data_IF_329495517665
#
_entry.id   IF_329495517665
#
_cell.length_a   1.000
_cell.length_b   1.000
_cell.length_c   1.000
_cell.angle_alpha   90.00
_cell.angle_beta   90.00
_cell.angle_gamma   90.00
#
_symmetry.space_group_name_H-M   'P 1'
#
loop_
_entity.id
_entity.type
_entity.pdbx_description
1 polymer ?
#
# COMPACT_ATOMS: atom_id res chain seq x y z
N UNK A 1 -6.95 6.67 11.41
CA UNK A 1 -6.69 5.70 10.36
C UNK A 1 -6.06 6.33 9.44
N UNK A 2 -4.42 5.25 9.17
CA UNK A 2 -3.30 6.30 7.72
C UNK A 2 -3.88 6.23 6.70
N UNK A 3 -4.58 5.83 5.97
CA UNK A 3 -5.42 6.35 4.92
C UNK A 3 -6.17 7.58 4.62
N UNK A 4 -6.67 7.94 6.10
CA UNK A 4 -7.10 9.32 6.21
C UNK A 4 -6.34 10.22 5.65
N UNK A 5 -4.92 10.34 5.93
CA UNK A 5 -4.35 11.61 5.76
C UNK A 5 -3.38 11.31 4.35
N UNK A 6 -4.17 10.56 3.47
CA UNK A 6 -3.43 10.53 1.99
C UNK A 6 -4.44 11.93 1.12
N UNK A 7 -3.97 12.77 0.78
CA UNK A 7 -3.93 13.94 0.25
C UNK A 7 -3.81 14.10 -1.39
N UNK A 8 -2.50 13.20 -1.16
CA UNK A 8 -2.06 13.58 -2.59
C UNK A 8 -1.29 12.35 -2.80
N UNK A 9 -0.73 12.18 -4.25
CA UNK A 9 -0.41 10.97 -4.58
C UNK A 9 1.30 10.70 -4.27
N UNK A 10 2.19 11.44 -3.39
CA UNK A 10 3.08 11.52 -3.02
C UNK A 10 2.64 10.62 -1.42
N UNK A 11 1.71 11.19 -0.58
CA UNK A 11 1.21 10.67 0.84
C UNK A 11 1.11 9.05 0.48
N UNK A 12 0.52 8.92 -0.66
CA UNK A 12 -0.13 7.53 -1.18
C UNK A 12 1.14 6.90 -0.98
N UNK A 13 2.00 7.16 -1.75
CA UNK A 13 2.99 6.22 -2.26
C UNK A 13 3.95 6.12 -0.59
N UNK A 14 3.96 7.33 0.02
CA UNK A 14 4.83 7.25 1.68
C UNK A 14 4.55 6.37 2.64
N UNK A 15 3.14 6.43 2.29
CA UNK A 15 2.53 5.28 3.05
C UNK A 15 2.17 3.93 2.53
N UNK A 16 2.41 3.86 1.62
CA UNK A 16 2.66 2.16 1.28
C UNK A 16 3.61 1.80 1.02
N UNK A 17 4.72 2.34 0.65
CA UNK A 17 6.31 2.27 0.78
C UNK A 17 6.71 1.94 2.26
N UNK A 18 5.81 2.98 3.32
CA UNK A 18 6.03 2.95 4.85
C UNK A 18 6.23 1.61 5.74
N UNK A 19 4.80 1.29 4.99
CA UNK A 19 4.23 0.03 5.26
C UNK A 19 4.83 -1.66 5.43
N UNK A 20 5.23 -1.29 4.00
CA UNK A 20 6.22 -2.88 3.63
C UNK A 20 7.38 -2.47 4.15
N UNK A 21 8.12 -1.60 3.90
CA UNK A 21 9.69 -1.28 4.58
C UNK A 21 9.74 -1.66 6.22
N UNK A 22 8.20 -1.47 7.03
CA UNK A 22 8.15 -1.49 8.52
C UNK A 22 8.08 -3.27 8.52
N UNK A 23 7.78 -3.74 7.71
CA UNK A 23 7.40 -4.97 7.81
C UNK A 23 9.04 -5.83 7.74
N UNK A 24 9.66 -5.73 6.41
CA UNK A 24 11.00 -5.89 5.88
C UNK A 24 11.82 -6.02 7.00
N UNK A 25 12.09 -4.79 7.39
CA UNK A 25 12.93 -4.80 8.07
C UNK A 25 12.67 -5.09 9.98
N UNK A 26 11.19 -5.77 10.21
CA UNK A 26 11.48 -6.08 11.40
C UNK A 26 11.39 -7.82 11.49
N UNK A 27 11.86 -8.14 9.99
CA UNK A 27 12.02 -10.00 9.67
C UNK A 27 13.40 -10.32 8.96
N UNK A 28 14.62 -9.25 9.43
CA UNK A 28 16.14 -9.34 9.39
C UNK A 28 16.62 -10.27 7.87
N UNK A 29 15.29 -9.58 7.02
CA UNK A 29 15.96 -9.83 5.45
C UNK A 29 16.50 -9.30 4.66
N UNK A 30 17.76 -9.15 4.06
CA UNK A 30 18.61 -8.07 3.55
C UNK A 30 19.16 -9.20 2.43
N UNK A 31 18.66 -8.94 1.53
CA UNK A 31 19.02 -8.98 0.04
C UNK A 31 18.32 -7.90 -1.04
N UNK A 32 19.42 -7.81 -2.08
CA UNK A 32 18.94 -6.91 -2.72
C UNK A 32 17.92 -7.59 -4.04
N UNK A 33 17.49 -8.90 -3.89
CA UNK A 33 16.26 -9.23 -4.55
C UNK A 33 14.77 -8.97 -3.75
N UNK A 34 14.75 -8.78 -2.48
CA UNK A 34 13.89 -8.37 -1.99
C UNK A 34 13.36 -6.82 -2.44
N UNK A 35 14.63 -5.84 -2.83
CA UNK A 35 14.00 -4.39 -3.22
C UNK A 35 12.91 -4.57 -4.06
N UNK A 36 13.08 -5.14 -5.50
CA UNK A 36 12.48 -5.37 -6.39
C UNK A 36 10.71 -5.93 -5.76
N UNK A 37 10.87 -6.92 -4.83
CA UNK A 37 9.21 -7.59 -4.43
C UNK A 37 8.51 -6.59 -3.63
N UNK A 38 9.30 -5.56 -2.49
CA UNK A 38 8.59 -4.73 -1.73
C UNK A 38 8.49 -3.70 -2.66
N UNK A 39 9.25 -2.76 -3.45
CA UNK A 39 8.53 -1.95 -4.89
C UNK A 39 7.34 -2.34 -5.24
N UNK A 40 7.34 -3.71 -5.81
CA UNK A 40 6.16 -4.25 -6.41
C UNK A 40 4.84 -4.16 -5.67
N UNK A 41 5.16 -4.58 -4.46
CA UNK A 41 4.10 -4.46 -3.07
C UNK A 41 3.67 -3.61 -3.03
N UNK A 42 4.25 -2.24 -2.70
CA UNK A 42 4.52 -1.10 -2.34
C UNK A 42 3.70 -0.22 -3.50
N UNK A 43 3.87 -0.40 -4.88
CA UNK A 43 2.84 0.00 -6.22
C UNK A 43 1.90 -0.71 -5.66
N UNK A 44 1.91 -2.05 -5.49
CA UNK A 44 0.32 -2.67 -5.44
C UNK A 44 -0.75 -2.06 -4.41
N UNK A 45 -0.26 -1.98 -3.41
CA UNK A 45 -1.02 -1.58 -2.01
C UNK A 45 -1.28 0.13 -2.00
N UNK A 46 -0.08 0.49 -2.97
CA UNK A 46 -0.28 2.08 -3.25
C UNK A 46 -1.85 2.30 -4.43
N UNK A 47 -1.79 1.08 -5.36
CA UNK A 47 -3.34 1.13 -6.24
C UNK A 47 -4.00 0.71 -5.28
N UNK A 48 -4.39 -0.09 -4.10
CA UNK A 48 -5.53 -0.45 -4.06
C UNK A 48 -5.74 0.37 -3.04
N UNK A 49 -5.01 1.28 -2.43
CA UNK A 49 -5.62 2.21 -1.14
C UNK A 49 -6.22 3.37 -1.93
N UNK A 50 -5.67 3.35 -3.37
CA UNK A 50 -6.09 4.48 -3.79
C UNK A 50 -7.59 4.22 -4.21
N UNK A 51 -7.72 3.16 -4.83
CA UNK A 51 -9.06 2.24 -5.33
C UNK A 51 -9.74 2.39 -4.36
N UNK A 52 -10.00 1.93 -3.13
CA UNK A 52 -10.59 2.45 -1.86
C UNK A 52 -10.91 3.56 -1.78
N UNK A 53 -9.79 4.87 -1.60
CA UNK A 53 -9.97 5.99 -1.21
C UNK A 53 -11.16 6.79 -2.04
N UNK A 54 -11.35 5.67 -3.73
CA UNK A 54 -11.92 6.63 -4.55
C UNK A 54 -13.21 5.76 -4.60
N UNK A 55 -13.97 4.52 -4.12
CA UNK A 55 -15.02 3.88 -4.29
C UNK A 55 -15.38 3.70 -3.13
N UNK A 56 -14.97 4.02 -2.09
CA UNK A 56 -15.80 3.36 -0.80
C UNK A 56 -15.97 4.61 0.19
N UNK A 57 -16.71 4.49 0.94
CA UNK A 57 -17.02 5.52 1.98
C UNK A 57 -15.92 5.63 2.68
N UNK A 58 -15.44 6.67 3.63
CA UNK A 58 -14.38 6.69 4.71
C UNK A 58 -14.44 6.07 6.03
N UNK A 59 -15.37 5.74 6.24
CA UNK A 59 -15.15 4.43 7.11
C UNK A 59 -15.41 2.86 6.90
N UNK A 60 -14.96 2.91 6.07
CA UNK A 60 -14.56 1.69 5.32
C UNK A 60 -13.38 1.62 4.49
N UNK A 61 -12.27 2.82 4.79
CA UNK A 61 -11.30 2.67 3.81
C UNK A 61 -10.06 2.65 4.82
N UNK A 62 -10.15 0.94 4.98
CA UNK A 62 -9.08 0.53 5.90
C UNK A 62 -8.25 -1.19 4.90
N UNK A 63 -7.44 -1.20 6.07
CA UNK A 63 -6.34 -2.41 5.39
C UNK A 63 -7.00 -3.81 5.37
N UNK A 64 -7.95 -3.87 6.30
CA UNK A 64 -8.73 -4.85 6.09
C UNK A 64 -9.90 -4.95 4.45
N UNK A 65 -9.90 -3.99 4.30
CA UNK A 65 -10.90 -3.73 2.89
C UNK A 65 -9.65 -3.93 1.61
N UNK A 66 -8.82 -3.23 1.59
CA UNK A 66 -7.62 -3.54 0.98
C UNK A 66 -7.44 -5.16 0.57
N UNK A 67 -7.33 -5.89 1.77
CA UNK A 67 -6.79 -7.19 1.79
C UNK A 67 -8.14 -7.91 1.33
N UNK A 68 -9.41 -7.95 1.38
CA UNK A 68 -10.33 -8.24 0.78
C UNK A 68 -10.81 -8.07 -0.90
N UNK A 69 -9.96 -6.52 -1.22
CA UNK A 69 -10.14 -6.47 -2.72
C UNK A 69 -8.63 -7.58 -3.43
N UNK A 70 -7.52 -7.51 -2.27
CA UNK A 70 -6.20 -8.38 -3.02
C UNK A 70 -6.18 -10.02 -2.91
N UNK A 71 -7.39 -10.43 -2.30
CA UNK A 71 -7.65 -11.73 -2.49
C UNK A 71 -8.83 -12.12 -3.21
N UNK A 72 -9.43 -11.29 -3.68
CA UNK A 72 -10.45 -11.12 -4.66
C UNK A 72 -10.60 -11.66 -6.03
N UNK A 73 -11.21 -12.30 -6.94
CA UNK A 73 -11.11 -13.16 -8.30
C UNK A 73 -10.98 -11.84 -9.06
N UNK A 74 -10.96 -10.35 -8.78
CA UNK A 74 -11.36 -9.22 -9.63
C UNK A 74 -9.42 -8.91 -9.70
N UNK A 75 -8.45 -9.09 -8.40
CA UNK A 75 -7.23 -9.14 -8.51
C UNK A 75 -6.83 -10.45 -8.88
N UNK A 76 -6.93 -11.46 -8.39
CA UNK A 76 -5.92 -12.89 -8.67
C UNK A 76 -6.52 -13.24 -10.31
N UNK A 77 -7.30 -13.47 -10.54
CA UNK A 77 -7.49 -13.68 -11.83
C UNK A 77 -6.70 -12.54 -13.18
N UNK A 78 -5.85 -12.82 -14.02
CA UNK A 78 -5.12 -11.99 -14.51
C UNK A 78 -6.57 -11.57 -15.56
N UNK A 79 -7.30 -11.90 -16.17
CA UNK A 79 -8.10 -11.50 -17.58
C UNK A 79 -8.90 -10.94 -16.49
N UNK A 80 -9.51 -10.74 -15.30
CA UNK A 80 -10.24 -9.94 -14.82
C UNK A 80 -9.50 -8.43 -14.16
N UNK A 81 -8.46 -8.84 -14.06
CA UNK A 81 -7.31 -7.69 -13.12
C UNK A 81 -7.14 -6.44 -14.14
N UNK A 82 -6.84 -7.04 -15.59
CA UNK A 82 -6.94 -5.94 -16.74
C UNK A 82 -7.79 -5.19 -17.32
N UNK A 83 -8.93 -5.12 -16.19
CA UNK A 83 -10.46 -4.50 -16.52
C UNK A 83 -10.70 -3.78 -15.24
N UNK A 84 -10.28 -3.78 -14.28
CA UNK A 84 -10.78 -3.80 -12.93
C UNK A 84 -10.50 -2.49 -12.31
N UNK A 85 -9.92 -2.20 -12.79
CA UNK A 85 -9.35 0.11 -12.48
C UNK A 85 -10.65 0.61 -13.23
N UNK A 86 -10.03 -0.21 -14.40
CA UNK A 86 -11.43 0.85 -15.72
C UNK A 86 -12.94 0.55 -15.44
N UNK A 87 -13.49 -0.46 -14.72
CA UNK A 87 -14.90 -0.81 -14.57
C UNK A 87 -15.10 0.38 -13.12
N UNK A 88 -14.23 0.93 -12.37
CA UNK A 88 -14.65 1.30 -11.23
C UNK A 88 -14.14 3.45 -11.70
N UNK A 89 -13.83 3.48 -13.29
CA UNK A 89 -13.39 4.49 -13.65
C UNK A 89 -12.16 4.96 -13.16
N UNK A 90 -11.10 4.62 -12.17
CA UNK A 90 -9.81 4.94 -11.56
C UNK A 90 -9.52 5.76 -12.41
N UNK A 91 -8.69 6.76 -11.89
CA UNK A 91 -7.73 7.71 -12.75
C UNK A 91 -6.74 8.30 -11.82
N UNK A 92 -5.56 8.93 -12.24
CA UNK A 92 -4.69 9.54 -11.57
C UNK A 92 -3.67 8.09 -11.42
N UNK A 93 -2.51 8.46 -10.31
CA UNK A 93 -1.57 7.61 -9.67
C UNK A 93 -2.00 6.43 -9.43
N UNK A 94 -3.29 5.97 -8.46
CA UNK A 94 -3.99 4.91 -8.73
C UNK A 94 -3.73 4.11 -9.50
N UNK A 95 -4.14 4.65 -11.14
CA UNK A 95 -4.59 3.30 -12.44
C UNK A 95 -3.24 3.22 -12.86
N UNK A 96 -1.95 4.09 -12.30
CA UNK A 96 -0.67 4.16 -13.15
C UNK A 96 0.27 3.11 -12.35
N UNK A 97 0.12 3.00 -11.00
CA UNK A 97 0.34 1.85 -9.91
C UNK A 97 -0.34 0.89 -10.40
N UNK A 98 -1.76 0.61 -10.83
CA UNK A 98 -2.12 -0.61 -11.08
C UNK A 98 -1.51 -1.53 -12.65
N UNK A 99 -1.42 -0.26 -13.49
CA UNK A 99 -0.61 -0.53 -15.00
C UNK A 99 0.87 -1.27 -14.27
N UNK A 100 1.42 -0.59 -13.73
CA UNK A 100 2.76 -1.08 -13.39
C UNK A 100 2.89 -2.30 -13.24
N UNK A 101 1.87 -2.80 -12.04
CA UNK A 101 1.53 -4.29 -11.32
C UNK A 101 1.11 -5.34 -12.51
N UNK A 102 0.38 -4.46 -13.43
CA UNK A 102 -0.21 -5.23 -14.58
C UNK A 102 1.10 -5.61 -16.03
N UNK A 103 2.35 -4.98 -15.60
CA UNK A 103 3.42 -5.34 -16.77
C UNK A 103 4.17 -6.73 -16.21
N UNK A 104 4.08 -7.19 -15.11
CA UNK A 104 4.50 -7.96 -14.81
C UNK A 104 3.90 -9.35 -15.36
N UNK A 105 4.41 -11.19 -15.70
CA UNK A 105 4.38 -11.77 -15.97
C UNK A 105 3.31 -12.48 -14.98
N UNK A 106 2.48 -13.66 -15.04
CA UNK A 106 1.35 -14.01 -14.25
C UNK A 106 2.25 -14.65 -13.05
N UNK A 107 2.96 -15.52 -13.09
CA UNK A 107 3.57 -16.07 -12.40
C UNK A 107 4.09 -14.76 -11.26
N UNK A 108 4.73 -13.77 -12.12
CA UNK A 108 5.41 -12.62 -10.86
C UNK A 108 4.37 -11.91 -10.20
N UNK A 109 3.41 -11.66 -11.14
CA UNK A 109 1.94 -11.01 -10.24
C UNK A 109 1.30 -11.88 -9.03
N UNK A 110 1.15 -13.54 -9.15
CA UNK A 110 1.54 -14.53 -8.72
C UNK A 110 1.77 -14.34 -7.21
N UNK A 111 3.17 -14.09 -7.35
CA UNK A 111 4.44 -13.89 -6.04
C UNK A 111 4.24 -12.65 -5.19
N UNK A 112 4.25 -11.39 -6.03
CA UNK A 112 4.18 -10.32 -5.92
C UNK A 112 2.19 -10.26 -4.46
N UNK A 113 1.22 -10.49 -5.50
CA UNK A 113 0.20 -10.96 -4.22
C UNK A 113 0.20 -11.66 -3.41
N UNK A 114 0.82 -12.73 -3.32
CA UNK A 114 1.49 -13.50 -1.77
C UNK A 114 1.92 -12.76 -0.84
N UNK A 115 2.94 -12.23 -1.74
CA UNK A 115 3.89 -11.36 -0.53
C UNK A 115 3.26 -10.17 0.01
N UNK A 116 2.25 -9.59 -0.41
CA UNK A 116 1.57 -8.49 -0.25
C UNK A 116 0.58 -8.93 0.73
N UNK A 117 -0.07 -10.33 0.52
CA UNK A 117 -1.13 -10.74 1.71
C UNK A 117 -0.36 -11.09 3.06
N UNK A 118 0.74 -11.95 2.67
CA UNK A 118 1.48 -12.36 4.30
C UNK A 118 1.90 -11.26 4.74
N UNK A 119 2.43 -9.97 3.96
CA UNK A 119 2.78 -9.05 4.62
C UNK A 119 1.48 -8.25 5.68
N UNK A 120 0.18 -8.17 4.83
CA UNK A 120 -1.13 -7.47 5.31
C UNK A 120 -1.52 -8.10 6.66
N UNK A 121 -1.58 -9.43 6.67
CA UNK A 121 -2.09 -10.47 7.86
C UNK A 121 -1.33 -10.50 8.68
N UNK A 122 0.32 -10.54 8.59
CA UNK A 122 1.63 -10.69 9.60
C UNK A 122 0.86 -8.84 10.65
N UNK A 123 0.77 -7.73 9.71
CA UNK A 123 0.71 -6.64 10.18
C UNK A 123 -0.65 -6.37 11.32
N UNK A 124 -1.32 -7.42 11.07
CA UNK A 124 -2.88 -7.24 11.68
C UNK A 124 -2.86 -8.37 12.93
N UNK A 125 -1.82 -8.94 12.74
CA UNK A 125 -1.47 -10.24 14.14
C UNK A 125 -0.29 -9.16 15.19
N UNK A 126 0.66 -8.78 14.40
CA UNK A 126 1.65 -8.27 15.50
C UNK A 126 1.27 -7.33 16.60
N UNK A 127 -0.32 -7.01 16.74
CA UNK A 127 -0.76 -6.65 18.12
C UNK A 127 -1.12 -5.03 17.29
N UNK A 128 -1.22 -4.59 16.49
CA UNK A 128 -1.41 -3.18 15.69
C UNK A 128 -2.91 -3.23 15.25
N UNK A 129 -3.99 -4.26 15.74
CA UNK A 129 -5.07 -4.00 15.54
C UNK A 129 -5.64 -2.85 16.66
N UNK A 130 -5.11 -2.14 17.96
CA UNK A 130 -5.38 -0.75 18.34
C UNK A 130 -5.09 0.30 17.84
N UNK A 131 -4.15 0.25 16.02
CA UNK A 131 -3.82 1.21 15.90
C UNK A 131 -4.65 1.42 14.01
N UNK A 132 -4.96 0.22 13.73
CA UNK A 132 -6.37 0.59 12.37
C UNK A 132 -7.29 0.30 12.77
N UNK A 133 -8.27 -0.45 14.19
CA UNK A 133 -9.67 -0.02 14.36
C UNK A 133 -9.52 1.32 14.75
N UNK A 134 -8.93 1.88 15.72
CA UNK A 134 -9.41 2.74 16.28
C UNK A 134 -8.22 3.65 17.17
N UNK A 135 -7.91 5.09 16.55
CA UNK A 135 -6.92 5.70 17.15
C UNK A 135 -5.77 6.14 16.14
N UNK A 136 -5.96 7.67 16.17
CA UNK A 136 -4.13 8.40 15.69
C UNK A 136 -2.78 7.61 15.44
N UNK A 137 -2.39 7.43 14.28
CA UNK A 137 -1.38 6.79 14.21
C UNK A 137 -0.14 7.62 14.34
N UNK A 138 0.64 7.78 15.52
CA UNK A 138 2.03 9.16 15.70
C UNK A 138 2.82 8.51 14.52
N UNK A 139 2.59 9.24 13.23
CA UNK A 139 3.46 9.39 11.79
C UNK A 139 5.36 9.71 12.65
N UNK A 140 5.55 9.83 14.01
CA UNK A 140 6.54 9.94 14.18
C UNK A 140 7.55 8.55 14.64
N UNK A 141 6.99 7.59 15.50
CA UNK A 141 7.18 5.91 15.89
C UNK A 141 7.66 5.14 14.21
N UNK A 142 6.98 5.62 13.06
CA UNK A 142 6.85 4.47 12.14
C UNK A 142 8.17 5.37 11.39
N UNK A 143 8.83 5.80 11.49
CA UNK A 143 10.63 5.66 11.00
C UNK A 143 10.73 6.92 10.01
N UNK A 144 10.24 7.71 9.70
CA UNK A 144 10.00 8.52 8.58
C UNK A 144 11.28 9.07 9.25
N UNK A 145 12.20 8.69 8.70
CA UNK A 145 13.99 9.98 8.56
C UNK A 145 13.14 11.13 7.93
N UNK A 146 12.78 11.59 7.98
CA UNK A 146 12.03 12.92 7.61
C UNK A 146 13.65 13.66 7.00
N UNK A 147 13.20 13.11 5.66
CA UNK A 147 13.99 14.05 4.62
C UNK A 147 14.91 15.06 5.03
N UNK A 148 16.18 15.85 5.33
CA UNK A 148 16.58 16.98 5.83
C UNK A 148 15.52 18.02 4.98
N UNK A 149 15.17 17.99 3.67
CA UNK A 149 14.52 18.92 3.04
C UNK A 149 13.02 19.24 3.75
N UNK A 150 12.41 18.76 4.22
CA UNK A 150 11.46 18.94 5.10
C UNK A 150 11.57 19.40 6.08
N UNK A 151 12.75 19.94 7.07
CA UNK A 151 13.15 20.58 7.94
C UNK A 151 13.46 22.41 7.90
N UNK A 152 13.71 22.25 6.47
CA UNK A 152 14.06 23.84 5.82
C UNK A 152 12.88 24.34 5.64
N UNK A 153 11.72 24.04 5.17
CA UNK A 153 10.56 24.69 5.27
C UNK A 153 9.73 25.18 5.93
N UNK A 154 10.06 24.45 7.51
CA UNK A 154 9.38 25.32 8.90
C UNK A 154 10.47 26.08 9.44
N UNK A 155 11.02 26.35 9.09
CA UNK A 155 11.98 27.63 10.01
C UNK A 155 12.32 28.58 8.92
N UNK A 156 10.66 29.05 8.30
CA UNK A 156 11.12 30.08 7.38
C UNK A 156 9.38 30.71 7.72
N UNK A 157 8.59 30.19 8.66
CA UNK A 157 6.98 30.44 8.41
C UNK A 157 7.03 30.35 10.08
#
# INVERSE_FOLDING_TARGET
NPIEYISSDKELMEIAEGYISSIADSSNITFSSDSFWEQSEGQLLGALIGFIKKVYPASQQTFREVLGILTSENVRNPKKALNFFNKYKIKGSPLQLWKNFLLSEDKVRANILIGLATKLKLFSISGIENITSSTTVDMYSMGLRLSPYIKLIKSRT
#
